data_IF_556681913406
#
_entry.id   IF_556681913406
#
_cell.length_a   1.000
_cell.length_b   1.000
_cell.length_c   1.000
_cell.angle_alpha   90.00
_cell.angle_beta   90.00
_cell.angle_gamma   90.00
#
_symmetry.space_group_name_H-M   'P 1'
#
loop_
_entity.id
_entity.type
_entity.pdbx_description
1 polymer ?
#
# COMPACT_ATOMS: atom_id res chain seq x y z
N UNK A 1 9.84 23.82 -10.30
CA UNK A 1 9.28 24.98 -9.53
C UNK A 1 7.75 25.28 -9.55
N UNK A 2 7.52 25.93 -8.49
CA UNK A 2 6.19 26.64 -8.48
C UNK A 2 6.20 28.20 -8.39
N UNK A 3 5.20 28.72 -8.74
CA UNK A 3 4.98 30.11 -9.10
C UNK A 3 4.79 30.62 -7.66
N UNK A 4 4.79 31.84 -6.93
CA UNK A 4 4.52 32.84 -5.77
C UNK A 4 2.83 32.10 -5.99
N UNK A 5 2.76 31.65 -4.89
CA UNK A 5 0.79 31.29 -4.56
C UNK A 5 0.44 30.14 -5.10
N UNK A 6 1.20 29.42 -5.78
CA UNK A 6 0.98 28.02 -6.51
C UNK A 6 0.92 27.05 -4.96
N UNK A 7 -0.01 25.99 -6.05
CA UNK A 7 -0.52 24.72 -5.05
C UNK A 7 0.19 23.73 -5.85
N UNK A 8 0.28 22.79 -4.50
CA UNK A 8 0.72 21.36 -5.16
C UNK A 8 -0.73 20.00 -4.66
N UNK A 9 -0.95 18.85 -5.07
CA UNK A 9 -1.57 18.12 -3.98
C UNK A 9 -0.40 16.43 -4.15
N UNK A 10 -0.23 16.38 -2.98
CA UNK A 10 0.17 15.29 -3.00
C UNK A 10 -1.00 14.21 -2.61
N UNK A 11 -0.60 12.49 -3.22
CA UNK A 11 -1.56 11.96 -3.13
C UNK A 11 -0.65 10.81 -2.96
N UNK A 12 -0.36 9.79 -2.17
CA UNK A 12 0.35 8.90 -2.06
C UNK A 12 -0.50 7.88 -0.87
N UNK A 13 -0.55 6.49 -1.19
CA UNK A 13 -1.47 5.61 -0.45
C UNK A 13 -0.28 5.42 1.09
N UNK A 14 -0.95 4.93 1.48
CA UNK A 14 -0.33 4.23 3.24
C UNK A 14 -0.43 2.90 3.34
N UNK A 15 0.43 2.26 2.63
CA UNK A 15 0.88 0.58 2.88
C UNK A 15 0.24 0.14 3.92
N UNK A 16 0.50 0.09 5.30
CA UNK A 16 -0.52 -0.33 6.57
C UNK A 16 -1.61 -0.11 6.34
N UNK A 17 -2.17 0.97 5.76
CA UNK A 17 -3.18 0.61 5.91
C UNK A 17 -4.19 0.07 5.07
N UNK A 18 -3.22 -1.24 3.80
CA UNK A 18 -3.60 -2.33 3.12
C UNK A 18 -4.47 -3.70 3.70
N UNK A 19 -5.76 -3.30 4.16
CA UNK A 19 -6.27 -4.40 4.76
C UNK A 19 -6.91 -5.44 3.83
N UNK A 20 -6.60 -6.78 4.16
CA UNK A 20 -7.01 -7.92 3.22
C UNK A 20 -8.15 -8.52 4.51
N UNK A 21 -9.84 -8.95 3.71
CA UNK A 21 -10.66 -9.26 4.58
C UNK A 21 -10.54 -11.16 3.96
N UNK A 22 -9.53 -11.73 4.66
CA UNK A 22 -9.25 -12.97 4.16
C UNK A 22 -9.36 -14.29 5.97
N UNK A 23 -9.57 -15.33 5.50
CA UNK A 23 -10.10 -15.80 6.86
C UNK A 23 -8.58 -16.31 7.48
N UNK A 24 -7.47 -16.30 6.69
CA UNK A 24 -6.63 -16.29 7.60
C UNK A 24 -6.12 -15.25 8.13
N UNK A 25 -5.89 -14.22 9.21
CA UNK A 25 -6.12 -13.08 9.25
C UNK A 25 -3.82 -13.06 9.46
N UNK A 26 -3.47 -14.79 10.07
CA UNK A 26 -2.04 -14.23 9.92
C UNK A 26 -1.13 -14.43 8.51
N UNK A 27 -2.20 -14.53 7.71
CA UNK A 27 -1.49 -14.65 6.09
C UNK A 27 -1.90 -12.85 5.87
N UNK A 28 -3.06 -12.78 6.04
CA UNK A 28 -3.34 -11.05 5.30
C UNK A 28 -2.50 -10.52 5.73
N UNK A 29 -1.74 -10.39 7.15
CA UNK A 29 -0.64 -9.03 8.36
C UNK A 29 0.49 -9.59 7.54
N UNK A 30 0.82 -11.02 7.20
CA UNK A 30 2.38 -11.32 6.75
C UNK A 30 2.24 -10.63 5.14
N UNK A 31 1.52 -11.14 4.66
CA UNK A 31 1.28 -9.99 2.83
C UNK A 31 1.76 -8.37 3.46
N UNK A 32 0.49 -8.01 3.97
CA UNK A 32 0.80 -6.39 4.09
C UNK A 32 2.37 -6.27 4.44
N UNK A 33 2.74 -7.05 5.70
CA UNK A 33 4.16 -6.66 6.21
C UNK A 33 5.09 -6.57 5.00
N UNK A 34 4.96 -7.73 3.94
CA UNK A 34 6.18 -8.23 3.40
C UNK A 34 6.45 -6.93 2.36
N UNK A 35 4.71 -6.33 2.03
CA UNK A 35 4.40 -5.20 1.00
C UNK A 35 5.52 -3.80 1.67
N UNK A 36 5.22 -3.44 2.86
CA UNK A 36 5.50 -2.57 4.02
C UNK A 36 6.94 -2.40 4.04
N UNK A 37 7.32 -3.62 4.02
CA UNK A 37 8.63 -3.80 4.80
C UNK A 37 10.22 -4.05 3.41
N UNK A 38 9.40 -4.85 2.60
CA UNK A 38 10.29 -5.32 1.44
C UNK A 38 9.78 -4.03 -0.05
N UNK A 39 8.59 -4.54 -0.35
CA UNK A 39 8.21 -4.11 -1.67
C UNK A 39 8.32 -2.60 -2.01
N UNK A 40 7.48 -1.60 -0.83
CA UNK A 40 7.72 -0.45 -1.34
C UNK A 40 8.76 0.02 -0.65
N UNK A 41 9.26 0.76 -1.01
CA UNK A 41 10.59 1.71 -0.83
C UNK A 41 10.01 3.14 0.62
N UNK A 42 9.04 3.62 0.37
CA UNK A 42 8.41 4.60 1.57
C UNK A 42 6.61 4.01 1.85
N UNK A 43 6.86 2.67 2.14
CA UNK A 43 5.11 2.35 2.76
C UNK A 43 4.65 3.14 2.97
N UNK A 44 4.98 4.25 3.98
CA UNK A 44 4.01 4.51 4.90
C UNK A 44 4.32 5.92 4.75
N UNK A 45 4.62 6.85 4.02
CA UNK A 45 4.61 8.06 3.22
C UNK A 45 3.19 8.98 3.64
N UNK A 46 2.14 8.40 3.31
CA UNK A 46 0.93 8.81 3.10
C UNK A 46 0.57 9.69 4.30
N UNK A 47 0.44 9.36 5.69
CA UNK A 47 0.42 9.58 6.76
C UNK A 47 1.49 11.09 6.82
N UNK A 48 2.80 10.83 7.07
CA UNK A 48 3.83 11.62 6.73
C UNK A 48 3.77 12.64 5.46
N UNK A 49 2.85 12.78 4.58
CA UNK A 49 2.74 13.61 3.34
C UNK A 49 2.44 14.97 3.99
N UNK A 50 1.39 15.32 4.83
CA UNK A 50 1.09 16.68 5.79
C UNK A 50 2.26 17.38 6.41
N UNK A 51 2.86 16.29 7.43
CA UNK A 51 3.97 16.98 7.78
C UNK A 51 5.23 17.11 7.21
N UNK A 52 5.89 16.57 6.00
CA UNK A 52 6.87 16.98 4.95
C UNK A 52 6.08 18.13 4.50
N UNK A 53 4.81 18.36 4.25
CA UNK A 53 4.66 20.04 3.45
C UNK A 53 5.01 20.78 3.74
N UNK A 54 4.56 21.03 5.17
CA UNK A 54 4.56 21.80 6.61
C UNK A 54 5.93 22.12 6.34
N UNK A 55 7.06 21.10 7.16
CA UNK A 55 8.50 21.55 7.30
C UNK A 55 9.45 21.70 6.06
N UNK A 56 8.62 22.04 4.69
CA UNK A 56 9.44 22.24 3.70
C UNK A 56 9.03 24.16 3.37
N UNK A 57 7.92 24.25 3.95
CA UNK A 57 7.65 26.24 4.25
C UNK A 57 6.00 25.93 3.46
N UNK A 58 5.37 24.54 3.00
CA UNK A 58 3.92 24.89 2.41
C UNK A 58 2.97 25.08 3.94
N UNK A 59 2.07 25.86 3.54
CA UNK A 59 0.39 25.83 4.33
C UNK A 59 -0.46 24.26 3.97
N UNK A 60 -0.91 23.79 4.82
CA UNK A 60 -1.58 22.69 4.11
C UNK A 60 -2.86 22.97 4.53
N UNK A 61 -3.59 23.60 3.55
CA UNK A 61 -5.20 23.55 3.73
C UNK A 61 -6.04 22.63 4.20
N UNK A 62 -5.57 21.27 3.34
CA UNK A 62 -6.73 20.32 3.26
C UNK A 62 -5.96 18.78 3.53
N UNK A 63 -6.08 18.05 4.16
CA UNK A 63 -5.79 16.80 4.39
C UNK A 63 -7.24 15.93 3.73
N UNK A 64 -7.10 14.49 2.62
CA UNK A 64 -8.21 13.85 2.50
C UNK A 64 -7.92 12.35 2.61
N UNK A 65 -8.43 11.70 3.55
CA UNK A 65 -8.57 10.56 3.34
C UNK A 65 -9.53 9.70 2.26
N UNK A 66 -9.04 8.79 1.68
CA UNK A 66 -9.36 8.04 0.28
C UNK A 66 -9.27 6.72 0.74
N UNK A 67 -10.45 6.26 0.69
CA UNK A 67 -10.67 4.49 1.10
C UNK A 67 -11.03 3.70 -0.32
N UNK A 68 -10.31 3.64 -0.61
CA UNK A 68 -10.67 2.45 -1.98
C UNK A 68 -10.92 1.15 -1.88
N UNK A 69 -12.17 0.41 -2.11
CA UNK A 69 -12.40 -0.69 -1.84
C UNK A 69 -12.32 -1.55 -3.25
N UNK A 70 -11.81 -3.13 -3.43
CA UNK A 70 -11.94 -3.70 -3.71
C UNK A 70 -12.28 -5.24 -3.84
N UNK A 71 -13.74 -5.29 -3.93
CA UNK A 71 -14.09 -6.53 -4.08
C UNK A 71 -14.15 -7.68 -4.68
N UNK A 72 -13.65 -7.61 -6.24
CA UNK A 72 -12.77 -8.56 -6.76
C UNK A 72 -11.29 -8.42 -6.86
N UNK A 73 -10.68 -9.59 -6.27
CA UNK A 73 -9.14 -10.02 -6.35
C UNK A 73 -8.59 -9.68 -7.75
N UNK A 74 -8.79 -9.81 -9.05
CA UNK A 74 -8.52 -9.75 -10.33
C UNK A 74 -8.62 -8.13 -10.28
N UNK A 75 -9.65 -7.50 -9.90
CA UNK A 75 -9.14 -5.52 -10.26
C UNK A 75 -8.10 -5.66 -8.60
N UNK A 76 -8.13 -5.64 -7.94
CA UNK A 76 -7.25 -5.81 -6.86
C UNK A 76 -5.82 -5.92 -7.48
N UNK A 77 -5.71 -7.35 -8.19
CA UNK A 77 -4.08 -7.36 -8.54
C UNK A 77 -3.91 -6.88 -9.53
N UNK A 78 -4.67 -6.22 -10.30
CA UNK A 78 -4.20 -4.79 -11.36
C UNK A 78 -3.44 -3.45 -11.07
N UNK A 79 -3.62 -3.64 -9.36
CA UNK A 79 -3.23 -2.38 -8.96
C UNK A 79 -1.64 -2.40 -8.10
N UNK A 80 -2.54 -3.52 -7.29
CA UNK A 80 -0.90 -4.62 -6.20
C UNK A 80 -0.39 -5.49 -7.05
N UNK A 81 -0.65 -6.29 -8.04
CA UNK A 81 0.34 -7.37 -8.42
C UNK A 81 0.05 -8.47 -7.28
N UNK A 82 -0.81 -8.71 -6.46
CA UNK A 82 -1.14 -9.65 -5.67
C UNK A 82 0.02 -10.86 -5.75
N UNK A 83 -0.47 -11.75 -7.08
CA UNK A 83 0.09 -13.13 -7.67
C UNK A 83 1.83 -12.60 -7.09
N UNK A 84 1.82 -11.50 -8.29
CA UNK A 84 3.28 -11.28 -8.57
C UNK A 84 4.09 -11.19 -7.32
N UNK A 85 3.82 -10.09 -6.13
CA UNK A 85 4.20 -9.96 -5.06
C UNK A 85 4.49 -11.54 -3.74
N UNK A 86 3.20 -12.55 -4.19
CA UNK A 86 3.12 -13.65 -2.85
C UNK A 86 4.13 -14.62 -3.65
N UNK A 87 4.35 -14.86 -5.28
CA UNK A 87 5.12 -15.14 -5.84
C UNK A 87 6.93 -15.13 -5.36
N UNK A 88 7.10 -13.46 -5.23
CA UNK A 88 8.20 -13.49 -4.73
C UNK A 88 8.75 -13.41 -3.18
N UNK A 89 7.16 -13.27 -2.51
CA UNK A 89 7.44 -13.79 -1.27
C UNK A 89 7.95 -15.13 -0.75
N UNK A 90 7.13 -15.85 -1.20
CA UNK A 90 7.86 -17.07 -1.59
C UNK A 90 9.04 -17.40 -1.55
N UNK A 91 9.18 -17.20 -3.08
CA UNK A 91 10.81 -17.46 -3.59
C UNK A 91 11.87 -17.09 -2.68
N UNK A 92 11.34 -15.73 -1.92
CA UNK A 92 12.20 -14.63 -0.98
C UNK A 92 12.29 -15.50 0.66
N UNK A 93 11.56 -16.63 1.03
CA UNK A 93 11.05 -17.13 2.00
C UNK A 93 10.58 -16.47 3.13
N UNK A 94 9.88 -15.25 2.96
CA UNK A 94 8.98 -14.47 3.48
C UNK A 94 7.40 -15.39 3.81
N UNK A 95 7.06 -16.01 2.90
CA UNK A 95 5.91 -16.87 2.89
C UNK A 95 6.18 -18.20 2.84
N UNK A 96 4.93 -19.12 2.98
CA UNK A 96 4.94 -20.27 2.85
C UNK A 96 4.48 -20.84 1.04
N UNK A 97 4.83 -21.76 0.80
CA UNK A 97 4.42 -21.74 -0.91
C UNK A 97 3.03 -22.60 -1.17
N UNK A 98 2.26 -22.72 -0.38
CA UNK A 98 0.47 -23.03 -0.13
C UNK A 98 -0.13 -21.60 -0.33
N UNK A 99 0.60 -20.39 0.88
CA UNK A 99 0.05 -19.08 0.30
C UNK A 99 -0.01 -18.49 -1.74
N UNK A 100 0.86 -18.65 -2.08
CA UNK A 100 1.06 -18.40 -3.33
C UNK A 100 -0.60 -19.12 -4.22
N UNK A 101 -0.90 -20.16 -3.69
CA UNK A 101 -2.15 -20.71 -4.21
C UNK A 101 -3.68 -20.33 -3.68
N UNK A 102 -3.38 -19.25 -2.82
CA UNK A 102 -4.45 -19.28 -1.82
C UNK A 102 -5.29 -17.99 -2.82
N UNK A 103 -4.40 -17.03 -3.40
CA UNK A 103 -5.61 -15.83 -4.07
C UNK A 103 -5.91 -15.86 -5.78
N UNK A 104 -5.81 -17.65 -5.72
CA UNK A 104 -6.73 -18.19 -7.15
C UNK A 104 -7.95 -18.45 -6.55
N UNK A 105 -8.01 -19.17 -5.32
CA UNK A 105 -9.53 -19.41 -4.85
C UNK A 105 -10.11 -18.12 -4.36
N UNK A 106 -10.10 -17.23 -4.13
CA UNK A 106 -11.01 -15.94 -4.02
C UNK A 106 -11.61 -15.10 -5.27
#
# INVERSE_FOLDING_TARGET
MLRPGGRIVLAEPDWDTLIIDYPDLLVARAYTRFVTDIVVQNACIGRQLAGMAKRSGFDVAKVIPVTTVFEDVSEADKIFGIYRVTERAVAAGYMEADVARMWRDL
#
